data_IF_195405447015
#
_entry.id   IF_195405447015
#
_cell.length_a   1.000
_cell.length_b   1.000
_cell.length_c   1.000
_cell.angle_alpha   90.00
_cell.angle_beta   90.00
_cell.angle_gamma   90.00
#
_symmetry.space_group_name_H-M   'P 1'
#
loop_
_entity.id
_entity.type
_entity.pdbx_description
1 polymer ?
#
# COMPACT_ATOMS: atom_id res chain seq x y z
N UNK A 1 7.75 59.70 14.82
CA UNK A 1 6.24 60.19 15.45
C UNK A 1 5.69 58.07 15.58
N UNK A 2 5.86 57.96 17.09
CA UNK A 2 5.39 56.98 17.40
C UNK A 2 3.75 57.04 17.95
N UNK A 3 2.98 55.89 17.69
CA UNK A 3 2.13 55.31 18.44
C UNK A 3 0.28 55.95 18.23
N UNK A 4 -1.13 55.36 18.01
CA UNK A 4 -2.10 55.67 18.26
C UNK A 4 -2.67 56.13 16.57
N UNK A 5 -3.21 55.07 15.58
CA UNK A 5 -4.54 54.26 16.60
C UNK A 5 -5.13 53.05 16.02
N UNK A 6 -5.28 52.01 16.58
CA UNK A 6 -6.32 51.42 17.20
C UNK A 6 -7.80 51.92 16.59
N UNK A 7 -8.22 50.89 15.51
CA UNK A 7 -9.69 50.52 15.58
C UNK A 7 -9.83 49.28 14.16
N UNK A 8 -9.53 48.47 14.91
CA UNK A 8 -10.82 47.26 14.89
C UNK A 8 -11.46 46.84 13.60
N UNK A 9 -11.00 45.48 13.63
CA UNK A 9 -11.52 44.25 13.34
C UNK A 9 -11.84 44.28 11.66
N UNK A 10 -10.85 43.46 11.41
CA UNK A 10 -12.01 41.83 10.38
C UNK A 10 -11.12 40.63 10.65
N UNK A 11 -12.29 39.83 10.84
CA UNK A 11 -11.95 38.73 11.00
C UNK A 11 -11.82 37.93 9.53
N UNK A 12 -10.93 36.88 9.48
CA UNK A 12 -10.97 35.32 9.54
C UNK A 12 -9.46 35.08 9.65
N UNK A 13 -10.23 33.81 10.33
CA UNK A 13 -9.01 32.65 10.32
C UNK A 13 -8.58 32.06 9.53
N UNK A 14 -7.51 31.61 9.18
CA UNK A 14 -6.75 31.15 7.97
C UNK A 14 -6.20 29.72 8.61
N UNK A 15 -7.18 29.43 8.87
CA UNK A 15 -7.28 27.43 9.37
C UNK A 15 -6.93 27.21 8.29
N UNK A 16 -6.51 26.81 7.27
CA UNK A 16 -5.88 25.57 6.53
C UNK A 16 -5.17 24.86 7.31
N UNK A 17 -5.59 24.21 8.05
CA UNK A 17 -4.60 22.59 8.15
C UNK A 17 -3.96 22.23 7.02
N UNK A 18 -3.04 21.94 6.83
CA UNK A 18 -2.44 21.31 5.35
C UNK A 18 -2.69 19.72 6.05
N UNK A 19 -4.16 19.32 5.42
CA UNK A 19 -4.26 17.91 5.02
C UNK A 19 -3.02 17.28 4.14
N UNK A 20 -2.64 16.15 4.79
CA UNK A 20 -1.34 15.87 4.59
C UNK A 20 -1.67 15.50 2.53
N UNK A 21 -1.22 16.21 1.96
CA UNK A 21 -0.79 15.70 0.36
C UNK A 21 0.18 14.35 0.69
N UNK A 22 -0.88 13.04 0.60
CA UNK A 22 -0.72 12.22 0.28
C UNK A 22 -0.14 12.07 -0.60
N UNK A 23 1.61 12.35 -0.93
CA UNK A 23 2.11 12.51 -2.38
C UNK A 23 1.75 10.87 -3.10
N UNK A 24 1.43 10.72 -4.14
CA UNK A 24 1.23 10.11 -4.61
C UNK A 24 2.04 9.63 -5.45
N UNK A 25 2.96 8.51 -4.76
CA UNK A 25 4.49 8.26 -5.29
C UNK A 25 4.08 7.59 -6.61
N UNK A 26 4.11 8.13 -7.55
CA UNK A 26 4.14 7.20 -9.16
C UNK A 26 4.71 5.95 -8.99
N UNK A 27 4.78 4.98 -8.85
CA UNK A 27 5.03 3.86 -9.54
C UNK A 27 4.55 3.43 -10.58
N UNK A 28 5.41 3.70 -11.63
CA UNK A 28 5.05 3.05 -12.70
C UNK A 28 4.84 1.38 -13.28
N UNK A 29 4.15 0.69 -12.03
CA UNK A 29 3.51 -0.72 -11.96
C UNK A 29 2.17 -0.22 -11.20
N UNK A 30 1.31 -0.72 -11.87
CA UNK A 30 -0.16 -0.64 -11.46
C UNK A 30 0.06 -1.89 -10.50
N UNK A 31 0.00 -1.66 -9.17
CA UNK A 31 -0.32 -3.30 -8.34
C UNK A 31 -1.37 -2.81 -8.35
N UNK A 32 -1.94 -3.98 -8.00
CA UNK A 32 -3.23 -4.64 -7.72
C UNK A 32 -3.24 -4.53 -5.90
N UNK A 33 -3.50 -3.10 -5.91
CA UNK A 33 -4.03 -3.05 -4.22
C UNK A 33 -5.27 -2.72 -3.94
N UNK A 34 -6.13 -2.88 -3.02
CA UNK A 34 -7.15 -1.96 -2.44
C UNK A 34 -7.22 -0.53 -2.31
N UNK A 35 -8.20 -0.03 -2.03
CA UNK A 35 -8.30 1.22 -1.89
C UNK A 35 -7.67 1.96 -0.69
N UNK A 36 -7.05 1.21 0.53
CA UNK A 36 -6.13 1.76 1.31
C UNK A 36 -4.77 1.66 0.97
N UNK A 37 -4.56 0.84 -0.15
CA UNK A 37 -3.22 0.71 -0.90
C UNK A 37 -2.57 -0.61 -0.02
N UNK A 38 -3.69 -1.50 0.28
CA UNK A 38 -3.13 -2.63 0.64
C UNK A 38 -2.93 -3.80 -0.52
N UNK A 39 -1.66 -4.24 -0.34
CA UNK A 39 -1.17 -5.51 -1.30
C UNK A 39 -1.99 -6.39 -1.13
N UNK A 40 -2.65 -7.93 -2.01
CA UNK A 40 -2.81 -9.00 -1.85
C UNK A 40 -3.98 -9.08 -0.51
N UNK A 41 -4.66 -8.29 -0.80
CA UNK A 41 -5.83 -8.15 0.24
C UNK A 41 -5.77 -8.35 1.73
N UNK A 42 -4.57 -8.06 2.28
CA UNK A 42 -4.16 -8.22 3.47
C UNK A 42 -2.98 -9.62 3.72
N UNK A 43 -3.13 -10.56 2.84
CA UNK A 43 -2.52 -11.72 2.65
C UNK A 43 -0.91 -11.58 3.16
N UNK A 44 -0.46 -12.60 4.10
CA UNK A 44 0.98 -12.41 3.79
C UNK A 44 1.93 -13.06 2.43
N UNK A 45 2.88 -12.44 2.10
CA UNK A 45 3.16 -12.64 0.51
C UNK A 45 4.05 -14.11 0.37
N UNK A 46 4.45 -13.94 2.28
CA UNK A 46 5.79 -15.21 2.41
C UNK A 46 4.94 -16.23 2.81
N UNK A 47 3.63 -16.50 3.29
CA UNK A 47 2.77 -17.60 3.36
C UNK A 47 2.46 -18.09 2.32
N UNK A 48 2.31 -17.77 0.73
CA UNK A 48 2.07 -18.37 -0.02
C UNK A 48 3.21 -19.64 -0.82
N UNK A 49 4.43 -19.37 0.27
CA UNK A 49 5.51 -20.01 -0.09
C UNK A 49 6.10 -21.38 0.82
N UNK A 50 5.42 -20.86 2.22
CA UNK A 50 5.73 -21.47 3.44
C UNK A 50 4.84 -22.39 4.42
N UNK A 51 3.74 -22.05 3.94
CA UNK A 51 2.21 -22.58 4.69
C UNK A 51 1.42 -23.27 3.58
N UNK A 52 1.04 -24.08 4.18
CA UNK A 52 -0.27 -25.05 3.43
C UNK A 52 -1.55 -24.17 2.86
N UNK A 53 -1.71 -23.13 3.36
CA UNK A 53 -3.02 -22.42 3.23
C UNK A 53 -2.28 -20.79 3.45
N UNK A 54 -2.43 -19.82 2.07
CA UNK A 54 -2.14 -18.57 2.30
C UNK A 54 -2.88 -17.81 3.58
N UNK A 55 -1.85 -17.18 4.37
CA UNK A 55 -2.60 -16.41 5.72
C UNK A 55 -2.59 -15.08 5.92
N UNK A 56 -3.69 -14.33 6.52
CA UNK A 56 -3.90 -13.24 7.13
C UNK A 56 -2.44 -12.24 7.43
N UNK A 57 -2.20 -11.53 6.85
CA UNK A 57 -1.19 -10.56 7.77
C UNK A 57 -1.47 -9.68 8.79
N UNK A 58 -0.98 -9.26 9.82
CA UNK A 58 -1.40 -8.29 10.59
C UNK A 58 -1.61 -6.48 10.04
N UNK A 59 -2.13 -5.86 10.92
CA UNK A 59 -2.16 -4.48 10.57
C UNK A 59 -1.37 -3.33 11.14
N UNK A 60 -0.63 -4.55 12.19
CA UNK A 60 0.60 -4.24 12.98
C UNK A 60 1.63 -4.19 12.74
N UNK A 61 2.12 -5.53 11.36
CA UNK A 61 3.01 -5.95 10.93
C UNK A 61 3.08 -5.53 9.37
N UNK A 62 3.30 -4.73 9.33
CA UNK A 62 3.29 -3.83 7.87
C UNK A 62 4.72 -3.72 7.19
N UNK A 63 4.65 -3.33 6.13
CA UNK A 63 5.79 -2.80 5.35
C UNK A 63 5.67 -2.31 3.63
N UNK A 64 5.92 -0.93 3.88
CA UNK A 64 5.88 -0.37 2.13
C UNK A 64 6.82 -0.65 1.76
N UNK A 65 6.42 -1.31 0.03
CA UNK A 65 7.07 -1.75 -0.97
C UNK A 65 6.57 -1.26 -2.35
N UNK A 66 7.27 -0.51 -3.05
CA UNK A 66 7.01 -0.14 -4.63
C UNK A 66 5.61 0.59 -4.42
N UNK A 67 5.21 1.52 -3.62
CA UNK A 67 3.93 2.01 -3.76
C UNK A 67 2.75 1.01 -3.11
N UNK A 68 2.90 0.01 -2.41
CA UNK A 68 2.19 -1.20 -1.83
C UNK A 68 2.69 -1.34 -0.42
N UNK A 69 1.38 -1.44 0.32
CA UNK A 69 1.69 -1.74 1.97
C UNK A 69 1.21 -3.19 2.06
N UNK A 70 2.24 -4.14 2.47
CA UNK A 70 2.14 -5.25 2.61
C UNK A 70 2.08 -6.19 3.79
N UNK A 71 1.49 -6.53 4.48
CA UNK A 71 1.11 -7.12 5.79
C UNK A 71 1.54 -8.56 6.23
N UNK A 72 1.83 -9.04 7.56
CA UNK A 72 2.79 -10.58 7.74
C UNK A 72 1.59 -10.87 9.05
N UNK A 73 2.25 -12.11 9.13
CA UNK A 73 1.17 -13.11 9.94
C UNK A 73 2.57 -13.11 11.25
N UNK A 74 3.86 -12.71 10.77
CA UNK A 74 4.71 -12.93 11.97
C UNK A 74 5.91 -11.77 11.69
N UNK A 75 6.74 -11.88 12.51
CA UNK A 75 7.98 -10.42 12.49
C UNK A 75 9.16 -11.48 11.86
N UNK A 76 8.95 -12.54 11.53
CA UNK A 76 9.85 -13.70 10.61
C UNK A 76 9.78 -13.47 9.36
N UNK A 77 8.26 -13.87 9.00
CA UNK A 77 8.13 -13.32 7.69
C UNK A 77 7.95 -11.74 7.16
N UNK A 78 7.24 -11.20 7.99
CA UNK A 78 8.40 -9.25 7.72
C UNK A 78 9.53 -9.26 7.23
N UNK A 79 10.68 -9.87 8.06
CA UNK A 79 11.80 -10.14 8.01
C UNK A 79 12.34 -10.78 6.67
N UNK A 80 12.07 -11.57 6.74
CA UNK A 80 12.37 -12.31 5.02
C UNK A 80 11.55 -11.72 4.13
N UNK A 81 10.72 -10.87 4.18
CA UNK A 81 9.90 -9.85 3.17
C UNK A 81 11.48 -9.26 2.80
N UNK A 82 11.92 -8.43 4.29
CA UNK A 82 12.80 -7.47 4.05
C UNK A 82 14.02 -7.56 3.20
N UNK A 83 14.48 -8.80 3.63
CA UNK A 83 15.97 -9.37 3.42
C UNK A 83 15.94 -9.81 1.24
N UNK A 84 14.45 -9.91 0.61
CA UNK A 84 14.89 -9.97 -0.49
C UNK A 84 13.22 -9.79 -0.92
N UNK A 85 12.68 -8.68 -1.39
CA UNK A 85 10.99 -8.47 -1.45
C UNK A 85 10.58 -8.56 -2.91
N UNK A 86 11.81 -8.38 -3.81
CA UNK A 86 11.69 -8.66 -5.47
C UNK A 86 10.97 -10.37 -5.48
N UNK A 87 11.63 -10.72 -4.73
CA UNK A 87 10.99 -12.66 -4.45
C UNK A 87 9.75 -12.60 -4.48
N UNK A 88 9.36 -12.02 -3.15
CA UNK A 88 7.99 -12.48 -2.87
C UNK A 88 6.47 -11.39 -3.75
N UNK A 89 7.31 -10.23 -3.69
CA UNK A 89 5.98 -9.18 -4.51
C UNK A 89 5.30 -10.34 -5.66
N UNK A 90 4.03 -10.11 -5.36
CA UNK A 90 3.56 -11.00 -6.70
C UNK A 90 4.23 -10.49 -8.46
N UNK A 91 4.28 -11.40 -9.07
CA UNK A 91 4.35 -11.36 -10.38
C UNK A 91 3.28 -10.34 -11.02
N UNK A 92 3.99 -9.21 -11.91
CA UNK A 92 2.66 -8.16 -12.98
C UNK A 92 2.05 -7.33 -11.85
N UNK A 93 2.52 -7.02 -10.48
CA UNK A 93 2.07 -6.67 -9.04
C UNK A 93 0.65 -6.80 -8.51
N UNK A 94 0.55 -8.39 -8.78
CA UNK A 94 -0.80 -8.98 -8.07
C UNK A 94 -1.75 -9.07 -8.83
N UNK A 95 -2.12 -8.55 -10.53
CA UNK A 95 -2.65 -8.80 -11.55
C UNK A 95 -2.52 -9.75 -12.19
N UNK A 96 -3.59 -10.58 -12.87
CA UNK A 96 -3.69 -11.89 -13.47
C UNK A 96 -2.66 -11.96 -14.33
N UNK A 97 -1.86 -12.72 -14.62
CA UNK A 97 -0.86 -12.93 -15.86
C UNK A 97 -1.54 -13.17 -16.97
N UNK A 98 -2.83 -13.95 -17.34
CA UNK A 98 -3.12 -14.44 -18.74
C UNK A 98 -3.74 -12.68 -18.95
N UNK A 99 -4.72 -11.96 -18.40
CA UNK A 99 -5.22 -10.89 -18.18
C UNK A 99 -3.98 -10.17 -18.93
N UNK A 100 -2.95 -9.38 -18.13
CA UNK A 100 -1.89 -8.60 -18.47
C UNK A 100 -1.24 -9.11 -20.21
N UNK A 101 -0.89 -10.46 -20.18
CA UNK A 101 -0.85 -11.00 -21.67
C UNK A 101 -2.01 -10.65 -22.27
N UNK A 102 -3.08 -10.38 -22.44
CA UNK A 102 -3.90 -9.94 -23.18
C UNK A 102 -4.39 -8.84 -23.16
N UNK A 103 -3.55 -7.57 -22.82
CA UNK A 103 -3.72 -6.35 -22.73
C UNK A 103 -4.74 -5.55 -21.95
N UNK A 104 -5.19 -6.01 -20.70
CA UNK A 104 -5.87 -5.55 -19.88
C UNK A 104 -5.88 -6.12 -18.57
N UNK A 105 -5.95 -5.46 -17.50
CA UNK A 105 -5.90 -6.32 -15.71
C UNK A 105 -6.88 -6.64 -15.41
N UNK A 106 -7.17 -7.74 -14.79
CA UNK A 106 -8.04 -8.27 -14.17
C UNK A 106 -7.96 -8.42 -12.79
N UNK A 107 -8.04 -8.79 -12.23
CA UNK A 107 -7.70 -9.19 -10.46
C UNK A 107 -7.70 -10.57 -10.73
N UNK A 108 -6.52 -10.33 -9.87
CA UNK A 108 -6.34 -12.31 -9.49
C UNK A 108 -7.22 -12.88 -8.04
N UNK A 109 -7.66 -14.01 -8.22
CA UNK A 109 -8.45 -13.96 -7.51
C UNK A 109 -7.33 -14.82 -6.60
N UNK A 110 -6.99 -14.61 -5.26
CA UNK A 110 -5.83 -14.97 -3.96
C UNK A 110 -6.13 -16.65 -3.94
N UNK A 111 -7.51 -17.59 -4.12
CA UNK A 111 -7.79 -18.67 -4.04
C UNK A 111 -7.15 -19.35 -5.07
N UNK A 112 -7.33 -18.66 -6.38
CA UNK A 112 -6.95 -19.62 -7.52
C UNK A 112 -5.08 -20.05 -7.69
N UNK A 113 -4.37 -20.49 -6.75
CA UNK A 113 -3.13 -21.38 -6.31
C UNK A 113 -3.04 -22.84 -7.23
N UNK A 114 -3.98 -23.80 -7.49
CA UNK A 114 -4.45 -24.74 -7.41
C UNK A 114 -4.48 -24.66 -9.07
N UNK A 115 -3.48 -25.01 -10.03
CA UNK A 115 -3.60 -25.70 -11.36
C UNK A 115 -2.86 -26.97 -11.76
#
# INVERSE_FOLDING_TARGET
MLIKSLILTLITVFGLSTFGIAQDMMSTKHLNVDDDGIAIKGYDPISYFISEEPQEGKENLTYEYEGATYQFVSKDNLDTFKADPEKYVPAYGGWCAYAVGNGYTADANPETYKS
#
